data_IF_227350369527
#
_entry.id   IF_227350369527
#
_cell.length_a   1.000
_cell.length_b   1.000
_cell.length_c   1.000
_cell.angle_alpha   90.00
_cell.angle_beta   90.00
_cell.angle_gamma   90.00
#
_symmetry.space_group_name_H-M   'P 1'
#
loop_
_entity.id
_entity.type
_entity.pdbx_description
1 polymer ?
#
# COMPACT_ATOMS: atom_id res chain seq x y z
N UNK A 1 9.42 22.50 1.49
CA UNK A 1 8.79 23.57 0.41
C UNK A 1 9.42 23.15 -0.91
N UNK A 2 8.22 23.06 -1.54
CA UNK A 2 6.74 23.11 -1.57
C UNK A 2 6.09 21.86 -3.03
N UNK A 3 4.99 21.57 -1.84
CA UNK A 3 3.88 20.25 -2.26
C UNK A 3 3.32 21.28 -3.47
N UNK A 4 3.15 20.52 -4.75
CA UNK A 4 2.59 21.42 -5.88
C UNK A 4 0.97 20.77 -5.69
N UNK A 5 0.27 20.93 -5.05
CA UNK A 5 -1.11 20.46 -4.72
C UNK A 5 -1.64 21.15 -6.25
N UNK A 6 -2.25 20.51 -7.09
CA UNK A 6 -3.36 20.53 -8.09
C UNK A 6 -4.14 21.18 -7.45
N UNK A 7 -4.19 22.54 -7.44
CA UNK A 7 -5.43 23.67 -7.58
C UNK A 7 -6.21 23.96 -8.82
N UNK A 8 -7.47 23.15 -9.07
CA UNK A 8 -8.16 23.14 -10.56
C UNK A 8 -7.84 24.56 -10.85
N UNK A 9 -7.61 24.41 -12.27
CA UNK A 9 -7.95 25.26 -12.97
C UNK A 9 -8.78 26.32 -13.49
N UNK A 10 -8.65 27.91 -13.89
CA UNK A 10 -9.84 28.88 -13.53
C UNK A 10 -10.30 28.47 -15.21
N UNK A 11 -11.58 28.87 -15.45
CA UNK A 11 -12.23 28.35 -16.33
C UNK A 11 -12.78 29.14 -17.91
N UNK A 12 -11.37 30.62 -17.63
CA UNK A 12 -10.83 31.33 -19.01
C UNK A 12 -9.93 31.12 -20.10
N UNK A 13 -8.91 29.82 -19.45
CA UNK A 13 -7.31 29.73 -20.49
C UNK A 13 -7.97 28.71 -21.64
N UNK A 14 -8.13 28.76 -22.37
CA UNK A 14 -7.98 27.66 -23.34
C UNK A 14 -6.68 26.39 -23.20
N UNK A 15 -7.32 25.47 -23.25
CA UNK A 15 -5.96 24.35 -22.41
C UNK A 15 -5.37 24.53 -23.77
N UNK A 16 -3.53 24.43 -23.06
CA UNK A 16 -2.62 24.86 -24.23
C UNK A 16 -2.58 22.87 -24.61
N UNK A 17 -2.50 22.90 -25.74
CA UNK A 17 -2.14 21.38 -26.54
C UNK A 17 -1.22 20.71 -26.37
N UNK A 18 -0.62 20.22 -24.86
CA UNK A 18 0.15 19.82 -24.18
C UNK A 18 -0.99 19.13 -22.79
N UNK A 19 -1.83 19.30 -22.88
CA UNK A 19 -3.16 18.91 -21.56
C UNK A 19 -3.89 18.28 -22.17
N UNK A 20 -4.46 18.53 -23.45
CA UNK A 20 -5.83 18.06 -24.13
C UNK A 20 -5.42 16.88 -25.19
N UNK A 21 -5.19 15.30 -24.31
CA UNK A 21 -5.15 14.39 -25.08
C UNK A 21 -6.24 13.68 -25.04
N UNK A 22 -6.94 12.76 -25.83
CA UNK A 22 -8.03 12.12 -25.07
C UNK A 22 -7.37 10.60 -25.39
N UNK A 23 -6.38 9.95 -25.46
CA UNK A 23 -6.17 8.77 -25.72
C UNK A 23 -4.00 8.79 -24.96
N UNK A 24 -3.36 8.04 -24.40
CA UNK A 24 -2.09 7.76 -24.05
C UNK A 24 -2.09 6.49 -24.75
N UNK A 25 -0.73 5.76 -25.53
CA UNK A 25 -0.13 4.73 -25.93
C UNK A 25 1.22 4.85 -25.15
N UNK A 26 1.25 4.24 -24.16
CA UNK A 26 2.98 4.07 -23.43
C UNK A 26 3.73 2.42 -24.18
N UNK A 27 4.65 2.57 -24.41
CA UNK A 27 5.43 1.47 -25.18
C UNK A 27 6.71 1.52 -24.05
N UNK A 28 7.18 0.36 -23.80
CA UNK A 28 8.35 -0.02 -23.43
C UNK A 28 8.37 -0.47 -22.02
N UNK A 29 9.37 -0.14 -21.08
CA UNK A 29 9.50 0.16 -19.31
C UNK A 29 9.24 1.05 -18.91
N UNK A 30 8.75 0.88 -17.44
CA UNK A 30 8.64 1.74 -16.52
C UNK A 30 9.48 3.26 -16.32
N UNK A 31 10.73 3.28 -16.60
CA UNK A 31 11.66 3.72 -16.57
C UNK A 31 12.00 5.25 -17.83
N UNK A 32 11.19 5.45 -19.34
CA UNK A 32 10.74 5.96 -19.66
C UNK A 32 9.57 6.43 -20.07
N UNK A 33 9.17 7.04 -18.96
CA UNK A 33 7.31 7.45 -19.09
C UNK A 33 7.35 8.78 -19.93
N UNK A 34 8.34 9.53 -20.55
CA UNK A 34 8.58 10.90 -21.68
C UNK A 34 8.25 9.89 -23.02
N UNK A 35 8.23 8.40 -23.26
CA UNK A 35 8.07 8.13 -24.21
C UNK A 35 6.79 7.62 -24.68
N UNK A 36 5.92 7.90 -23.55
CA UNK A 36 4.07 7.51 -23.91
C UNK A 36 3.70 8.54 -24.80
N UNK A 37 3.14 8.58 -25.85
CA UNK A 37 2.31 8.90 -27.15
C UNK A 37 1.13 9.45 -26.66
N UNK A 38 0.75 10.61 -26.86
CA UNK A 38 -0.49 11.17 -26.44
C UNK A 38 -1.27 11.32 -27.41
N UNK A 39 -2.33 10.96 -28.15
CA UNK A 39 -3.25 11.15 -28.85
C UNK A 39 -3.97 12.28 -28.73
N UNK A 40 -4.20 12.86 -29.90
CA UNK A 40 -5.38 14.22 -30.01
C UNK A 40 -6.34 13.74 -30.57
N UNK A 41 -7.83 13.79 -30.28
CA UNK A 41 -8.75 14.05 -30.99
C UNK A 41 -9.41 15.26 -31.19
N UNK A 42 -10.01 15.22 -32.35
CA UNK A 42 -10.64 16.49 -32.97
C UNK A 42 -11.40 17.24 -31.47
N UNK A 43 -11.88 17.04 -30.98
CA UNK A 43 -12.63 17.55 -29.75
C UNK A 43 -11.96 17.15 -27.86
N UNK A 44 -11.50 17.77 -27.33
CA UNK A 44 -11.22 17.43 -25.86
C UNK A 44 -12.03 18.08 -25.03
N UNK A 45 -12.47 17.82 -23.86
CA UNK A 45 -13.56 18.53 -22.94
C UNK A 45 -12.28 18.14 -21.83
N UNK A 46 -11.78 19.14 -21.41
CA UNK A 46 -10.23 18.47 -20.79
C UNK A 46 -11.51 18.29 -18.89
N UNK A 47 -12.27 18.37 -18.58
CA UNK A 47 -13.21 17.99 -17.81
C UNK A 47 -13.35 16.91 -17.94
N UNK A 48 -13.87 16.61 -18.54
CA UNK A 48 -14.23 14.57 -18.99
C UNK A 48 -13.09 13.68 -19.26
N UNK A 49 -12.19 14.74 -20.79
CA UNK A 49 -11.52 13.57 -21.86
C UNK A 49 -9.91 13.41 -21.05
N UNK A 50 -9.61 14.62 -20.67
CA UNK A 50 -8.04 14.16 -19.82
C UNK A 50 -7.37 12.65 -19.21
N UNK A 51 -6.87 12.86 -19.93
CA UNK A 51 -5.65 11.21 -19.84
C UNK A 51 -4.40 11.63 -18.88
N UNK A 52 -4.32 11.19 -18.40
CA UNK A 52 -2.68 11.27 -17.71
C UNK A 52 -2.09 9.97 -17.69
N UNK A 53 -0.72 10.08 -17.22
CA UNK A 53 -0.12 8.51 -16.61
C UNK A 53 0.73 8.93 -15.90
N UNK A 54 0.76 8.09 -14.63
CA UNK A 54 1.71 8.59 -13.28
C UNK A 54 2.32 6.76 -13.12
N UNK A 55 3.55 7.40 -12.98
CA UNK A 55 4.28 6.01 -11.93
C UNK A 55 3.72 5.43 -11.57
N UNK A 56 3.43 3.99 -10.94
CA UNK A 56 3.36 3.66 -9.55
C UNK A 56 4.58 3.72 -8.86
N UNK A 57 4.68 3.99 -7.91
CA UNK A 57 6.00 3.96 -6.45
C UNK A 57 6.20 2.47 -6.40
N UNK A 58 7.60 2.60 -7.03
CA UNK A 58 8.34 1.30 -6.70
C UNK A 58 8.46 0.06 -5.46
N UNK A 59 7.04 -0.53 -5.24
CA UNK A 59 6.88 -1.32 -4.25
C UNK A 59 8.35 -1.39 -3.82
N UNK A 60 9.18 -2.38 -4.58
CA UNK A 60 10.40 -2.92 -3.59
C UNK A 60 11.29 -1.57 -2.90
N UNK A 61 11.34 -0.43 -3.60
CA UNK A 61 11.84 0.78 -2.88
C UNK A 61 11.69 1.35 -1.73
N UNK A 62 10.07 0.86 -1.03
CA UNK A 62 9.91 1.59 0.27
C UNK A 62 9.75 0.52 1.81
N UNK A 63 10.15 -0.12 1.00
CA UNK A 63 10.31 -1.14 2.41
C UNK A 63 11.68 -1.30 2.53
N UNK A 64 12.39 -1.54 4.36
CA UNK A 64 13.60 -1.45 4.90
C UNK A 64 14.07 -2.94 4.08
N UNK A 65 15.51 -3.15 4.43
CA UNK A 65 16.04 -3.64 4.11
C UNK A 65 15.73 -5.33 4.68
N UNK A 66 15.25 -5.14 5.88
CA UNK A 66 14.61 -6.55 6.62
C UNK A 66 13.03 -6.40 6.69
N UNK A 67 12.73 -6.03 5.32
CA UNK A 67 11.03 -5.81 5.71
C UNK A 67 10.78 -7.10 3.78
N UNK A 68 9.98 -7.95 3.68
CA UNK A 68 9.16 -8.16 2.59
C UNK A 68 8.02 -7.50 1.93
N UNK A 69 7.97 -7.14 0.65
CA UNK A 69 7.37 -6.24 0.05
C UNK A 69 5.78 -7.26 -0.25
N UNK A 70 4.41 -6.95 -0.16
CA UNK A 70 3.95 -7.80 -0.67
C UNK A 70 2.11 -6.79 -0.64
N UNK A 71 1.74 -6.60 -1.89
CA UNK A 71 0.56 -6.24 -2.62
C UNK A 71 0.57 -4.52 -1.82
N UNK A 72 1.71 -3.57 -2.09
CA UNK A 72 1.97 -2.73 -1.60
C UNK A 72 2.26 -2.08 0.20
N UNK A 73 2.04 -3.47 1.02
CA UNK A 73 2.63 -3.20 2.22
C UNK A 73 4.10 -4.23 2.71
N UNK A 74 4.27 -3.71 3.57
CA UNK A 74 5.97 -3.97 4.20
C UNK A 74 5.72 -5.12 5.22
N UNK A 75 6.45 -6.28 5.19
CA UNK A 75 5.93 -7.15 6.23
C UNK A 75 7.19 -7.37 6.74
N UNK A 76 7.88 -7.50 8.58
CA UNK A 76 8.63 -8.05 9.03
C UNK A 76 8.17 -8.85 10.11
N UNK A 77 8.94 -9.69 10.09
CA UNK A 77 9.22 -10.87 11.40
C UNK A 77 9.85 -10.60 12.45
N UNK A 78 9.25 -9.85 13.21
CA UNK A 78 10.28 -10.00 14.95
C UNK A 78 10.74 -11.17 15.44
N UNK A 79 11.65 -12.00 14.40
CA UNK A 79 12.42 -13.29 15.20
C UNK A 79 12.10 -13.77 16.29
N UNK A 80 12.05 -15.28 16.04
CA UNK A 80 11.52 -16.22 17.30
C UNK A 80 12.21 -16.05 18.64
N UNK A 81 13.56 -15.61 18.28
CA UNK A 81 14.34 -15.41 19.54
C UNK A 81 14.50 -14.33 20.49
N UNK A 82 13.43 -13.32 20.44
CA UNK A 82 13.11 -12.51 21.13
C UNK A 82 11.61 -12.40 22.18
N UNK A 83 10.64 -14.05 21.90
CA UNK A 83 9.55 -14.32 22.82
C UNK A 83 8.42 -13.11 23.05
N UNK A 84 8.28 -11.71 22.47
CA UNK A 84 7.89 -10.47 22.92
C UNK A 84 6.60 -11.07 23.09
N UNK A 85 5.74 -10.70 24.43
CA UNK A 85 3.99 -10.53 24.90
C UNK A 85 3.79 -9.50 24.05
N UNK A 86 2.43 -9.63 23.74
CA UNK A 86 1.79 -9.00 22.92
C UNK A 86 1.96 -7.18 23.69
N UNK A 87 2.16 -6.95 24.46
CA UNK A 87 2.58 -5.34 24.62
C UNK A 87 3.64 -5.14 24.15
N UNK A 88 4.58 -5.64 24.07
CA UNK A 88 5.91 -5.52 23.68
C UNK A 88 6.13 -5.73 22.41
N UNK A 89 5.31 -6.56 22.02
CA UNK A 89 5.82 -6.45 20.67
C UNK A 89 4.67 -5.56 19.74
N UNK A 90 3.48 -4.60 20.36
CA UNK A 90 2.86 -3.82 20.12
C UNK A 90 3.76 -2.41 20.22
N UNK A 91 4.92 -2.14 21.38
CA UNK A 91 5.79 -1.06 20.97
C UNK A 91 7.08 -1.20 20.52
N UNK A 92 7.49 -3.23 19.57
CA UNK A 92 8.24 -3.08 18.87
C UNK A 92 7.87 -2.34 17.59
N UNK A 93 6.86 -2.89 17.72
CA UNK A 93 5.70 -2.49 16.20
C UNK A 93 5.75 -0.74 16.12
N UNK A 94 5.30 -0.21 16.84
CA UNK A 94 5.12 1.24 17.45
C UNK A 94 6.65 2.03 16.95
N UNK A 95 7.86 1.58 17.56
CA UNK A 95 8.72 1.87 17.88
C UNK A 95 9.55 2.24 16.33
N UNK A 96 9.22 1.41 15.63
CA UNK A 96 9.00 1.06 14.12
C UNK A 96 8.85 1.56 13.12
N UNK A 97 7.80 2.63 13.49
CA UNK A 97 6.61 3.12 12.38
C UNK A 97 6.18 2.27 11.49
N UNK A 98 5.55 0.98 12.28
CA UNK A 98 4.54 0.18 11.81
C UNK A 98 3.63 -0.10 13.00
N UNK A 99 2.71 -1.48 12.81
CA UNK A 99 1.88 -2.10 13.79
C UNK A 99 1.87 -3.36 13.70
N UNK A 100 1.17 -3.55 14.68
CA UNK A 100 0.69 -5.33 14.74
C UNK A 100 -0.31 -5.73 13.10
N UNK A 101 0.25 -6.89 13.00
CA UNK A 101 -0.38 -7.40 11.29
C UNK A 101 -2.04 -7.60 12.36
N UNK A 102 -2.82 -6.96 10.92
CA UNK A 102 -3.96 -7.45 10.77
C UNK A 102 -4.24 -7.67 9.40
N UNK A 103 -5.22 -9.34 9.21
CA UNK A 103 -4.94 -10.21 8.39
C UNK A 103 -6.32 -9.83 8.32
N UNK A 104 -6.68 -9.06 6.70
CA UNK A 104 -8.27 -8.82 6.50
C UNK A 104 -8.76 -9.85 5.15
N UNK A 105 -7.66 -10.10 4.84
CA UNK A 105 -7.88 -11.37 3.18
C UNK A 105 -7.35 -12.22 3.21
N UNK A 106 -7.62 -13.37 2.26
CA UNK A 106 -6.94 -14.87 2.00
C UNK A 106 -6.02 -14.85 1.44
N UNK A 107 -6.00 -13.60 0.39
CA UNK A 107 -4.33 -13.47 -0.18
C UNK A 107 -3.09 -12.80 0.60
N UNK A 108 -3.72 -12.13 1.49
CA UNK A 108 -2.44 -12.21 2.42
C UNK A 108 -2.24 -13.04 3.31
N UNK A 109 -3.31 -13.75 4.14
CA UNK A 109 -3.43 -14.95 4.67
C UNK A 109 -2.60 -16.03 4.20
N UNK A 110 -2.50 -16.65 2.70
CA UNK A 110 -1.80 -17.17 2.20
C UNK A 110 -0.37 -16.95 2.34
N UNK A 111 0.22 -15.44 1.58
CA UNK A 111 1.30 -15.32 1.39
C UNK A 111 1.79 -15.11 2.67
N UNK A 112 1.58 -14.81 4.20
CA UNK A 112 1.84 -15.04 5.51
C UNK A 112 2.39 -16.66 5.48
N UNK A 113 1.72 -17.19 5.37
CA UNK A 113 1.96 -18.67 5.41
C UNK A 113 2.97 -19.40 4.84
N UNK A 114 2.51 -19.20 3.82
CA UNK A 114 3.93 -19.26 2.81
C UNK A 114 5.19 -18.91 3.17
N UNK A 115 5.32 -17.93 3.51
CA UNK A 115 6.45 -17.14 3.97
C UNK A 115 7.02 -17.24 5.11
N UNK A 116 6.22 -17.71 6.34
CA UNK A 116 6.61 -17.93 7.70
C UNK A 116 6.93 -19.52 7.56
N UNK A 117 6.65 -20.43 6.53
CA UNK A 117 6.77 -21.55 6.68
C UNK A 117 7.86 -21.74 6.11
N UNK A 118 8.32 -21.39 4.52
CA UNK A 118 9.40 -21.17 3.93
C UNK A 118 10.78 -20.68 4.80
N UNK A 119 11.01 -19.21 5.59
CA UNK A 119 11.86 -18.34 5.74
C UNK A 119 11.91 -19.00 7.70
N UNK A 120 11.09 -19.62 8.17
CA UNK A 120 10.73 -19.24 9.89
C UNK A 120 10.21 -20.41 10.19
N UNK A 121 10.65 -21.72 9.49
CA UNK A 121 9.98 -23.78 9.52
C UNK A 121 9.82 -23.55 11.28
N UNK A 122 10.52 -23.13 12.33
CA UNK A 122 10.48 -23.54 13.96
C UNK A 122 9.03 -22.44 14.37
N UNK A 123 8.83 -21.82 13.53
CA UNK A 123 7.97 -20.75 14.45
C UNK A 123 6.31 -21.37 14.40
N UNK A 124 5.61 -21.72 15.51
CA UNK A 124 4.71 -22.95 14.89
C UNK A 124 3.31 -21.46 15.18
N UNK A 125 3.08 -20.27 16.25
CA UNK A 125 2.48 -19.33 15.96
C UNK A 125 2.96 -17.89 15.76
N UNK A 126 2.16 -16.95 15.91
CA UNK A 126 2.44 -15.82 15.41
C UNK A 126 1.46 -14.76 16.25
N UNK A 127 2.35 -13.69 16.75
CA UNK A 127 1.63 -12.61 17.54
C UNK A 127 0.73 -11.48 16.47
N UNK A 128 -0.29 -11.09 16.37
CA UNK A 128 -1.22 -10.40 16.10
C UNK A 128 -1.64 -9.09 16.48
N UNK A 129 -2.62 -8.54 15.78
CA UNK A 129 -2.79 -7.16 16.34
C UNK A 129 -4.71 -7.52 16.88
N UNK A 130 -5.00 -8.99 17.36
CA UNK A 130 -6.25 -9.63 17.07
C UNK A 130 -6.42 -9.50 18.68
N UNK A 131 -7.12 -8.75 19.38
CA UNK A 131 -7.61 -8.94 20.95
C UNK A 131 -8.35 -9.48 21.03
N UNK A 132 -9.17 -10.70 21.93
CA UNK A 132 -9.69 -10.99 22.17
C UNK A 132 -10.65 -10.71 23.82
N UNK A 133 -12.20 -10.46 23.87
CA UNK A 133 -12.14 -10.12 24.76
C UNK A 133 -13.95 -10.73 25.06
N UNK A 134 -13.80 -11.67 26.54
CA UNK A 134 -15.39 -12.29 26.89
C UNK A 134 -16.42 -11.25 26.95
N UNK A 135 -18.04 -11.49 26.21
CA UNK A 135 -18.81 -10.66 26.26
C UNK A 135 -20.27 -11.76 26.18
N UNK A 136 -20.89 -11.77 27.53
CA UNK A 136 -22.53 -12.66 27.81
C UNK A 136 -21.64 -14.15 27.19
N UNK A 137 -20.50 -14.64 27.72
CA UNK A 137 -20.35 -16.11 28.01
C UNK A 137 -19.91 -16.21 26.34
N UNK A 138 -19.30 -15.71 25.43
CA UNK A 138 -18.64 -15.31 24.39
C UNK A 138 -17.57 -14.78 24.08
N UNK A 139 -16.53 -15.34 23.69
CA UNK A 139 -15.21 -14.89 23.18
C UNK A 139 -15.26 -14.12 21.43
N UNK A 140 -15.21 -12.89 21.87
CA UNK A 140 -15.50 -11.90 20.38
C UNK A 140 -13.82 -11.33 20.22
N UNK A 141 -13.41 -11.74 18.87
CA UNK A 141 -11.81 -11.40 18.74
C UNK A 141 -12.16 -10.07 17.61
N UNK A 142 -11.15 -8.72 17.92
CA UNK A 142 -11.58 -7.74 17.36
C UNK A 142 -10.10 -7.35 16.79
N UNK A 143 -9.61 -6.54 16.10
CA UNK A 143 -8.55 -5.98 15.32
C UNK A 143 -8.48 -4.38 16.14
N UNK A 144 -7.27 -4.40 16.63
CA UNK A 144 -6.61 -3.73 17.71
C UNK A 144 -6.80 -1.82 16.94
N UNK A 145 -6.71 -2.07 15.52
CA UNK A 145 -6.69 -0.63 14.47
C UNK A 145 -7.84 -1.23 13.82
N UNK A 146 -8.87 -1.05 14.05
CA UNK A 146 -10.11 -1.82 13.60
C UNK A 146 -10.73 -0.27 12.38
N UNK A 147 -10.30 0.80 13.49
CA UNK A 147 -11.15 1.81 12.90
C UNK A 147 -9.92 2.83 11.56
N UNK A 148 -8.96 1.88 11.27
CA UNK A 148 -8.29 2.44 10.07
C UNK A 148 -8.31 1.59 8.64
N UNK A 149 -8.84 1.63 7.77
CA UNK A 149 -9.08 0.56 6.58
C UNK A 149 -7.58 0.32 6.52
N UNK A 150 -7.30 -0.81 5.83
CA UNK A 150 -6.10 -0.66 5.38
C UNK A 150 -6.06 -0.70 3.17
N UNK A 151 -6.10 0.78 3.05
CA UNK A 151 -6.72 1.22 1.65
C UNK A 151 -5.15 1.41 1.18
#
# INVERSE_FOLDING_TARGET
GAESIWQGRPPTSSPPAWIASTSVKCTGNETHFQSCKFIHGNWCNVARDAVGVSCLANRLAHCKKDEIPYNGNCYHFAGADNGLNHVEALEYCTDRKSRLIDITNQNENNFLSEWLLLEHPKVETIMTSGVGFSMMNKTVWVWEDSQKAKF
#
